data_IF_089979082918
#
_entry.id   IF_089979082918
#
_cell.length_a   1.000
_cell.length_b   1.000
_cell.length_c   1.000
_cell.angle_alpha   90.00
_cell.angle_beta   90.00
_cell.angle_gamma   90.00
#
_symmetry.space_group_name_H-M   'P 1'
#
loop_
_entity.id
_entity.type
_entity.pdbx_description
1 polymer ?
#
# COMPACT_ATOMS: atom_id res chain seq x y z
N UNK A 1 29.59 -20.98 -42.41
CA UNK A 1 29.46 -19.72 -41.72
C UNK A 1 28.74 -19.33 -40.19
N UNK A 2 29.96 -19.05 -39.24
CA UNK A 2 29.78 -18.96 -37.79
C UNK A 2 29.04 -17.82 -37.64
N UNK A 3 28.03 -17.54 -36.74
CA UNK A 3 27.63 -16.51 -37.05
C UNK A 3 27.69 -15.85 -35.44
N UNK A 4 28.36 -14.31 -35.86
CA UNK A 4 29.12 -13.56 -35.19
C UNK A 4 28.14 -13.05 -34.17
N UNK A 5 28.78 -13.33 -32.87
CA UNK A 5 28.54 -12.64 -31.15
C UNK A 5 28.44 -11.32 -31.03
N UNK A 6 27.85 -10.88 -31.57
CA UNK A 6 27.67 -9.41 -31.05
C UNK A 6 27.30 -9.35 -29.18
N UNK A 7 28.56 -8.82 -28.78
CA UNK A 7 28.28 -9.26 -27.20
C UNK A 7 28.40 -7.35 -27.18
N UNK A 8 27.12 -7.05 -26.63
CA UNK A 8 26.66 -5.53 -26.96
C UNK A 8 27.55 -5.25 -25.59
N UNK A 9 28.21 -3.62 -26.12
CA UNK A 9 29.85 -2.95 -25.54
C UNK A 9 28.92 -2.82 -23.91
N UNK A 10 29.71 -3.04 -22.95
CA UNK A 10 29.55 -2.77 -21.67
C UNK A 10 30.02 -1.26 -21.64
N UNK A 11 29.50 -0.31 -21.94
CA UNK A 11 29.74 1.11 -21.67
C UNK A 11 30.34 1.19 -19.64
N UNK A 12 31.94 1.25 -19.72
CA UNK A 12 32.64 1.69 -19.10
C UNK A 12 32.17 2.94 -18.12
N UNK A 13 32.00 2.45 -16.84
CA UNK A 13 31.11 4.03 -15.86
C UNK A 13 31.26 3.23 -14.59
N UNK A 14 32.18 2.69 -13.72
CA UNK A 14 32.16 2.35 -12.39
C UNK A 14 32.77 3.86 -11.42
N UNK A 15 31.45 5.09 -11.46
CA UNK A 15 31.54 5.32 -10.91
C UNK A 15 30.17 4.90 -9.99
N UNK A 16 30.78 4.60 -8.34
CA UNK A 16 29.80 4.15 -7.27
C UNK A 16 27.96 4.07 -7.98
N UNK A 17 27.70 2.95 -7.99
CA UNK A 17 26.64 2.50 -8.03
C UNK A 17 26.30 3.00 -6.22
N UNK A 18 24.88 3.90 -5.75
CA UNK A 18 24.64 3.89 -4.80
C UNK A 18 24.21 2.06 -3.68
N UNK A 19 25.18 1.91 -2.96
CA UNK A 19 24.87 0.51 -2.45
C UNK A 19 23.64 0.33 -1.37
N UNK A 20 23.09 1.59 -1.80
CA UNK A 20 21.23 1.44 -1.15
C UNK A 20 20.56 2.27 -2.10
N UNK A 21 19.62 1.19 -1.93
CA UNK A 21 18.36 1.70 -2.68
C UNK A 21 17.06 2.67 -1.51
N UNK A 22 16.23 2.58 -2.43
CA UNK A 22 15.21 3.61 -1.70
C UNK A 22 14.03 2.95 -1.88
N UNK A 23 12.89 2.98 -1.13
CA UNK A 23 11.66 2.48 -0.73
C UNK A 23 10.65 3.47 -1.02
N UNK A 24 9.43 3.20 -1.60
CA UNK A 24 8.38 4.46 -1.56
C UNK A 24 7.30 3.92 -1.50
N UNK A 25 6.03 4.61 -0.73
CA UNK A 25 4.51 3.87 -1.42
C UNK A 25 4.14 4.87 -2.51
N UNK A 26 3.63 4.32 -3.47
CA UNK A 26 3.13 5.17 -4.99
C UNK A 26 1.43 5.06 -4.65
N UNK A 27 0.47 6.13 -4.61
CA UNK A 27 -0.97 5.63 -4.60
C UNK A 27 -0.89 6.58 -5.73
N UNK A 28 -1.97 6.01 -6.39
CA UNK A 28 -2.33 6.74 -8.25
C UNK A 28 -3.35 6.52 -8.05
N UNK A 29 -3.31 7.70 -9.23
CA UNK A 29 -5.44 8.53 -9.44
C UNK A 29 -5.92 7.52 -9.23
N UNK A 30 -7.33 8.04 -9.09
CA UNK A 30 -8.41 7.11 -8.76
C UNK A 30 -8.91 6.38 -10.40
N UNK A 31 -9.09 5.05 -10.59
CA UNK A 31 -9.30 4.23 -11.55
C UNK A 31 -10.54 3.95 -11.38
N UNK A 32 -11.83 4.27 -12.23
CA UNK A 32 -13.47 3.93 -11.39
C UNK A 32 -13.48 3.84 -10.11
N UNK A 33 -13.22 4.75 -9.37
CA UNK A 33 -13.54 5.03 -7.63
C UNK A 33 -12.63 4.32 -6.91
N UNK A 34 -11.96 2.90 -7.44
CA UNK A 34 -10.92 2.50 -6.98
C UNK A 34 -9.17 3.66 -6.73
N UNK A 35 -8.56 3.54 -5.80
CA UNK A 35 -7.29 3.88 -5.85
C UNK A 35 -6.61 2.93 -5.72
N UNK A 36 -5.13 2.63 -6.70
CA UNK A 36 -4.31 1.56 -6.57
C UNK A 36 -3.14 2.16 -5.31
N UNK A 37 -2.46 1.00 -4.99
CA UNK A 37 -1.17 1.27 -4.40
C UNK A 37 -0.12 0.36 -4.32
N UNK A 38 1.25 0.99 -4.89
CA UNK A 38 2.27 0.14 -4.87
C UNK A 38 2.99 0.30 -4.17
N UNK A 39 4.38 -0.36 -4.02
CA UNK A 39 5.45 -0.23 -3.47
C UNK A 39 6.38 -0.42 -4.62
N UNK A 40 7.61 1.10 -4.52
CA UNK A 40 8.43 1.62 -5.32
C UNK A 40 9.94 1.26 -4.42
N UNK A 41 10.48 0.59 -5.17
CA UNK A 41 11.95 0.32 -4.87
C UNK A 41 12.79 0.76 -6.30
N UNK A 42 13.95 1.70 -5.46
CA UNK A 42 14.97 2.56 -7.17
C UNK A 42 15.87 2.72 -6.59
N UNK A 43 16.78 3.09 -7.13
CA UNK A 43 18.44 3.68 -6.83
C UNK A 43 17.99 4.99 -6.51
N UNK A 44 18.64 6.11 -5.59
CA UNK A 44 18.78 7.28 -5.66
C UNK A 44 19.05 7.92 -7.24
N UNK A 45 18.27 8.61 -7.06
CA UNK A 45 18.15 9.61 -8.63
C UNK A 45 17.98 8.96 -10.02
N UNK A 46 17.50 7.42 -9.49
CA UNK A 46 17.12 6.39 -10.61
C UNK A 46 15.77 7.13 -11.48
N UNK A 47 15.75 7.36 -13.04
CA UNK A 47 14.09 7.11 -13.28
C UNK A 47 13.35 5.99 -13.56
N UNK A 48 13.96 4.63 -13.34
CA UNK A 48 13.80 3.39 -13.04
C UNK A 48 13.17 2.81 -11.43
N UNK A 49 12.75 1.99 -11.72
CA UNK A 49 12.04 1.32 -10.10
C UNK A 49 11.77 -0.47 -10.35
N UNK A 50 11.31 -1.24 -9.19
CA UNK A 50 10.44 -2.42 -9.47
C UNK A 50 9.32 -1.99 -8.98
N UNK A 51 8.35 -2.24 -9.06
CA UNK A 51 7.05 -1.96 -8.36
C UNK A 51 6.73 -3.08 -8.38
N UNK A 52 6.37 -3.45 -6.54
CA UNK A 52 5.58 -4.39 -6.22
C UNK A 52 4.17 -4.22 -5.80
N UNK A 53 3.16 -4.85 -6.28
CA UNK A 53 1.93 -4.59 -5.53
C UNK A 53 0.69 -5.80 -5.79
N UNK A 54 -0.21 -6.10 -5.09
CA UNK A 54 -1.18 -6.27 -5.79
C UNK A 54 -2.53 -6.40 -6.61
N UNK A 55 -2.48 -6.68 -7.85
CA UNK A 55 -3.13 -6.79 -9.20
C UNK A 55 -4.66 -7.56 -9.09
N UNK A 56 -5.24 -7.38 -9.88
CA UNK A 56 -6.84 -7.91 -10.09
C UNK A 56 -7.50 -7.31 -9.26
N UNK A 57 -9.20 -8.03 -9.24
CA UNK A 57 -10.40 -7.73 -8.90
C UNK A 57 -10.51 -8.90 -8.15
N UNK A 58 -11.50 -8.71 -6.99
CA UNK A 58 -12.49 -9.75 -6.32
C UNK A 58 -12.08 -11.00 -7.16
N UNK A 59 -11.01 -12.40 -6.04
CA UNK A 59 -11.63 -13.17 -6.24
C UNK A 59 -10.35 -14.00 -7.08
N UNK A 60 -9.84 -12.64 -8.16
CA UNK A 60 -8.43 -13.39 -8.79
C UNK A 60 -7.75 -11.86 -8.48
N UNK A 61 -7.10 -12.03 -7.44
CA UNK A 61 -6.09 -11.50 -6.67
C UNK A 61 -4.98 -12.24 -7.05
N UNK A 62 -3.50 -11.54 -7.77
CA UNK A 62 -2.19 -11.72 -8.08
C UNK A 62 -1.01 -10.65 -7.10
N UNK A 63 -0.19 -11.24 -7.11
CA UNK A 63 1.01 -10.19 -6.57
C UNK A 63 2.23 -10.11 -7.97
N UNK A 64 2.29 -9.02 -8.50
CA UNK A 64 3.04 -8.71 -9.44
C UNK A 64 3.77 -7.53 -9.01
N UNK A 65 5.54 -8.65 -9.45
CA UNK A 65 6.81 -7.80 -8.82
C UNK A 65 7.01 -7.26 -10.74
N UNK A 66 6.96 -6.37 -10.53
CA UNK A 66 7.44 -5.43 -12.07
C UNK A 66 8.52 -4.41 -12.15
N UNK A 67 9.63 -5.02 -12.99
CA UNK A 67 11.19 -4.60 -13.14
C UNK A 67 10.89 -3.64 -13.96
N UNK A 68 12.33 -2.50 -13.92
CA UNK A 68 12.55 -1.82 -15.04
C UNK A 68 11.03 -0.66 -15.75
N UNK A 69 10.28 -0.57 -14.80
CA UNK A 69 9.35 0.75 -14.88
C UNK A 69 9.62 2.02 -14.50
N UNK A 70 8.91 3.37 -15.26
CA UNK A 70 9.19 4.43 -15.00
C UNK A 70 8.60 4.69 -13.47
N UNK A 71 9.53 5.11 -12.59
CA UNK A 71 9.53 5.60 -11.47
C UNK A 71 8.22 6.81 -11.11
N UNK A 72 7.94 7.51 -11.77
CA UNK A 72 7.59 8.43 -12.30
C UNK A 72 6.62 8.21 -13.03
N UNK A 73 4.99 7.75 -13.45
CA UNK A 73 4.35 7.96 -14.16
C UNK A 73 2.87 8.76 -14.10
N UNK A 74 2.19 8.98 -15.30
CA UNK A 74 1.26 9.49 -15.45
C UNK A 74 0.32 9.12 -14.47
N UNK A 75 0.12 7.76 -14.66
CA UNK A 75 -1.09 7.41 -13.38
C UNK A 75 -0.86 7.19 -11.79
N UNK A 76 0.61 7.93 -11.35
CA UNK A 76 0.97 8.26 -10.10
C UNK A 76 0.84 9.65 -9.54
N UNK A 77 -0.64 9.47 -8.65
CA UNK A 77 -0.73 11.09 -8.15
C UNK A 77 0.25 11.52 -6.42
N UNK A 78 -0.07 10.61 -5.61
CA UNK A 78 1.81 10.96 -4.69
C UNK A 78 2.21 9.91 -4.50
N UNK A 79 3.70 10.18 -4.10
CA UNK A 79 4.49 9.28 -3.45
C UNK A 79 5.27 9.74 -1.88
N UNK A 80 5.31 8.79 -1.26
CA UNK A 80 5.87 9.27 0.13
C UNK A 80 7.15 7.58 0.49
N UNK A 81 8.32 8.29 0.70
CA UNK A 81 9.34 8.13 0.94
C UNK A 81 9.07 7.20 2.19
N UNK A 82 9.63 5.79 2.31
CA UNK A 82 9.84 5.00 3.65
C UNK A 82 10.85 4.98 4.00
N UNK A 83 11.98 4.61 3.18
CA UNK A 83 13.51 4.54 3.80
C UNK A 83 14.52 3.85 2.99
N UNK A 84 15.50 3.76 3.16
CA UNK A 84 16.70 2.81 2.28
C UNK A 84 16.93 1.77 2.95
N UNK A 85 17.46 0.89 1.93
CA UNK A 85 17.73 -0.26 2.50
C UNK A 85 19.23 -0.46 1.68
N UNK A 86 20.19 -1.46 2.01
CA UNK A 86 20.91 -1.98 1.02
C UNK A 86 20.57 -3.10 -0.29
N UNK A 87 21.54 -2.76 -1.26
CA UNK A 87 21.22 -3.51 -2.35
C UNK A 87 21.06 -4.62 -2.04
N UNK A 88 21.59 -5.62 -1.38
CA UNK A 88 21.64 -6.87 -0.88
C UNK A 88 20.57 -7.84 -0.15
N UNK A 89 19.64 -6.56 0.14
CA UNK A 89 18.39 -6.54 1.07
C UNK A 89 16.81 -6.79 -0.36
N UNK A 90 17.56 -6.11 -1.38
CA UNK A 90 16.49 -6.24 -2.23
C UNK A 90 15.78 -7.45 -2.40
N UNK A 91 16.09 -8.72 -2.36
CA UNK A 91 15.97 -10.10 -2.56
C UNK A 91 14.64 -10.62 -1.01
N UNK A 92 15.02 -10.12 -0.58
CA UNK A 92 14.11 -9.61 1.42
C UNK A 92 13.30 -9.42 1.18
N UNK A 93 13.22 -7.56 0.13
CA UNK A 93 12.07 -7.24 0.48
C UNK A 93 11.35 -7.98 -0.48
N UNK A 94 11.21 -8.43 -1.65
CA UNK A 94 10.59 -9.29 -2.49
C UNK A 94 9.94 -10.64 -1.87
N UNK A 95 10.76 -11.64 -1.11
CA UNK A 95 10.44 -12.63 -0.48
C UNK A 95 9.02 -12.30 0.58
N UNK A 96 9.56 -10.92 1.24
CA UNK A 96 8.51 -10.84 2.26
C UNK A 96 7.45 -10.53 1.43
N UNK A 97 7.70 -10.01 0.61
CA UNK A 97 6.27 -9.21 -0.49
C UNK A 97 5.51 -10.38 -0.92
N UNK A 98 6.04 -11.83 -1.69
CA UNK A 98 5.16 -13.28 -1.79
C UNK A 98 4.62 -14.00 -0.28
N UNK A 99 5.23 -13.65 0.78
CA UNK A 99 4.92 -13.93 1.55
C UNK A 99 3.22 -13.57 1.99
N UNK A 100 2.71 -12.30 1.39
CA UNK A 100 1.72 -11.72 1.58
C UNK A 100 0.36 -12.27 0.98
N UNK A 101 -0.74 -12.57 1.62
CA UNK A 101 -1.58 -13.23 0.66
C UNK A 101 -2.18 -11.93 -0.61
N UNK A 102 -2.70 -12.20 -1.94
CA UNK A 102 -3.29 -11.44 -2.91
C UNK A 102 -4.68 -10.84 -2.13
N UNK A 103 -4.38 -9.69 -1.91
CA UNK A 103 -5.55 -9.00 -1.09
C UNK A 103 -5.82 -7.36 -1.38
N UNK A 104 -6.65 -6.75 -1.25
CA UNK A 104 -7.18 -5.25 -1.54
C UNK A 104 -5.39 -4.37 -1.36
N UNK A 105 -5.01 -3.80 -2.73
CA UNK A 105 -3.78 -3.15 -2.87
C UNK A 105 -3.24 -2.60 -1.61
N UNK A 106 -4.19 -1.84 -0.90
CA UNK A 106 -4.28 -1.02 0.03
C UNK A 106 -3.66 -1.72 1.30
N UNK A 107 -4.56 -3.07 1.72
CA UNK A 107 -3.67 -3.78 2.83
C UNK A 107 -2.76 -4.37 2.41
N UNK A 108 -2.57 -5.14 1.41
CA UNK A 108 -1.49 -5.75 1.35
C UNK A 108 -0.15 -4.72 1.19
N UNK A 109 -0.08 -3.74 0.65
CA UNK A 109 1.34 -2.83 0.74
C UNK A 109 1.18 -2.09 2.79
N UNK A 110 0.07 -2.16 3.59
CA UNK A 110 0.11 -1.88 4.54
C UNK A 110 0.92 -2.99 5.14
N UNK A 111 0.48 -4.00 5.15
CA UNK A 111 1.27 -5.23 5.60
C UNK A 111 3.10 -5.52 5.18
N UNK A 112 3.03 -5.31 3.95
CA UNK A 112 4.39 -5.49 3.04
C UNK A 112 5.24 -4.19 4.55
N UNK A 113 4.63 -3.12 4.45
CA UNK A 113 5.35 -1.83 5.34
C UNK A 113 6.07 -2.81 6.27
N UNK A 114 4.42 -2.71 7.55
CA UNK A 114 4.69 -3.83 8.65
C UNK A 114 5.90 -4.97 8.78
N UNK A 115 6.02 -5.59 7.64
CA UNK A 115 6.47 -6.83 7.58
C UNK A 115 8.24 -6.31 7.20
N UNK A 116 8.74 -5.11 6.85
CA UNK A 116 9.91 -4.58 6.47
C UNK A 116 10.17 -3.97 7.35
N UNK A 117 9.29 -3.56 8.14
CA UNK A 117 9.60 -2.65 9.75
C UNK A 117 10.00 -3.88 10.86
N UNK A 118 9.72 -4.45 10.74
CA UNK A 118 9.37 -6.22 11.59
C UNK A 118 11.00 -6.55 11.29
N UNK A 119 11.36 -6.77 10.17
CA UNK A 119 12.70 -6.92 9.83
C UNK A 119 13.84 -6.18 9.91
N UNK A 120 13.37 -5.07 10.46
CA UNK A 120 14.54 -3.66 10.60
C UNK A 120 15.17 -3.05 9.39
N UNK A 121 14.28 -3.16 8.16
CA UNK A 121 14.88 -3.11 7.22
C UNK A 121 14.48 -1.67 6.83
N UNK A 122 13.58 -0.58 7.96
CA UNK A 122 13.34 0.61 7.42
C UNK A 122 13.84 1.34 9.01
N UNK A 123 14.67 0.84 9.42
CA UNK A 123 14.86 1.52 10.75
C UNK A 123 15.76 2.88 11.06
N UNK A 124 16.60 3.32 10.04
CA UNK A 124 17.69 4.27 9.98
C UNK A 124 16.79 5.85 9.68
N UNK A 125 15.81 5.79 9.04
CA UNK A 125 14.79 6.97 8.82
C UNK A 125 13.58 7.12 9.26
N UNK A 126 12.98 6.14 9.77
CA UNK A 126 11.55 5.59 10.60
C UNK A 126 11.16 5.66 11.71
N UNK A 127 12.38 5.86 12.34
CA UNK A 127 12.66 5.94 14.16
C UNK A 127 12.29 7.51 14.44
N UNK A 128 12.47 8.37 13.23
CA UNK A 128 12.13 10.53 13.76
C UNK A 128 11.04 10.35 13.27
N UNK A 129 10.04 8.89 12.36
CA UNK A 129 8.62 9.30 12.39
C UNK A 129 7.84 8.30 13.48
N UNK A 130 8.80 7.63 13.72
CA UNK A 130 8.08 6.39 15.14
C UNK A 130 7.81 7.12 16.32
N UNK A 131 8.67 7.81 16.57
CA UNK A 131 8.46 9.36 17.52
C UNK A 131 7.37 9.90 18.25
N UNK A 132 6.97 10.46 16.66
CA UNK A 132 5.89 11.49 16.10
C UNK A 132 4.39 9.99 16.11
N UNK A 133 4.22 9.38 16.38
CA UNK A 133 2.86 8.88 16.68
C UNK A 133 2.21 8.65 15.29
N UNK A 134 3.15 7.43 14.72
CA UNK A 134 3.42 6.64 13.23
C UNK A 134 2.23 5.43 13.59
N UNK A 135 2.56 4.48 14.64
CA UNK A 135 1.95 3.58 14.98
C UNK A 135 -0.09 4.28 15.09
N UNK A 136 0.16 5.60 15.64
CA UNK A 136 -1.27 5.52 15.93
C UNK A 136 -1.91 6.17 14.27
N UNK A 137 -1.07 6.33 13.20
CA UNK A 137 -1.26 6.79 11.47
C UNK A 137 -1.29 5.52 10.97
N UNK A 138 -0.87 4.63 11.25
CA UNK A 138 -1.08 3.30 10.85
C UNK A 138 -1.79 2.38 11.03
N UNK A 139 -2.45 2.40 12.71
CA UNK A 139 -3.81 2.19 13.04
C UNK A 139 -4.83 2.85 12.55
N UNK A 140 -4.53 4.28 12.58
CA UNK A 140 -5.44 5.26 11.84
C UNK A 140 -5.75 4.77 10.53
N UNK A 141 -4.65 5.25 9.49
CA UNK A 141 -5.06 4.53 8.21
C UNK A 141 -5.66 3.61 8.34
N UNK A 142 -5.08 2.26 8.71
CA UNK A 142 -5.79 0.98 8.75
C UNK A 142 -7.28 0.86 8.96
N UNK A 143 -7.57 1.90 9.92
CA UNK A 143 -8.87 2.46 10.49
C UNK A 143 -9.67 3.19 9.93
N UNK A 144 -8.90 4.53 8.68
CA UNK A 144 -9.97 4.63 7.69
C UNK A 144 -9.88 3.92 6.59
N UNK A 145 -9.40 2.95 6.42
CA UNK A 145 -9.62 2.06 5.19
C UNK A 145 -10.25 1.51 5.65
N UNK A 146 -11.00 0.33 6.71
CA UNK A 146 -11.84 0.13 7.15
C UNK A 146 -13.35 0.69 6.99
N UNK A 147 -13.04 2.40 7.33
CA UNK A 147 -13.95 3.19 7.43
C UNK A 147 -14.34 3.06 5.92
N UNK A 148 -13.53 3.67 5.26
CA UNK A 148 -14.00 3.99 4.00
C UNK A 148 -14.26 2.85 3.31
N UNK A 149 -13.96 1.74 3.38
CA UNK A 149 -14.41 0.37 2.71
C UNK A 149 -16.11 -0.09 3.20
N UNK A 150 -16.17 0.31 4.19
CA UNK A 150 -17.31 0.02 5.10
C UNK A 150 -18.54 1.01 4.07
N UNK A 151 -17.64 2.18 4.32
CA UNK A 151 -19.14 2.80 3.54
C UNK A 151 -18.93 3.17 1.79
N UNK A 152 -18.03 2.54 1.20
CA UNK A 152 -18.10 2.18 0.02
C UNK A 152 -18.94 1.03 -0.14
N UNK A 153 -18.47 -0.04 0.64
CA UNK A 153 -19.44 -1.55 0.83
C UNK A 153 -21.12 -0.79 0.55
N UNK A 154 -20.85 -0.29 1.84
CA UNK A 154 -22.92 -0.03 2.04
C UNK A 154 -23.56 1.21 0.75
N UNK A 155 -22.97 1.85 0.34
CA UNK A 155 -23.12 2.92 -0.63
C UNK A 155 -23.20 1.61 -1.97
N UNK A 156 -22.64 0.87 -1.99
CA UNK A 156 -22.90 0.22 -3.65
C UNK A 156 -24.02 -1.23 -2.80
N UNK A 157 -24.09 -1.27 -1.84
CA UNK A 157 -24.95 -2.41 -1.10
C UNK A 157 -26.24 -1.75 -1.38
N UNK A 158 -26.46 -0.95 -0.97
CA UNK A 158 -27.81 -0.43 -0.62
C UNK A 158 -28.60 0.18 -1.98
N UNK A 159 -27.63 0.75 -3.10
CA UNK A 159 -28.56 0.63 -3.81
C UNK A 159 -29.03 -0.42 -4.73
N UNK A 160 -28.29 -1.36 -4.98
CA UNK A 160 -28.71 -2.78 -5.60
C UNK A 160 -29.99 -3.92 -5.07
N UNK A 161 -29.58 -3.72 -3.50
CA UNK A 161 -30.85 -4.85 -2.77
C UNK A 161 -32.06 -4.03 -2.08
N UNK A 162 -32.83 -3.36 -2.67
CA UNK A 162 -34.32 -3.75 -2.18
C UNK A 162 -35.06 -2.53 -2.26
N UNK A 163 -35.39 -2.24 -3.19
CA UNK A 163 -36.77 -1.49 -3.70
C UNK A 163 -37.86 -2.09 -2.90
N UNK A 164 -37.97 -3.25 -1.94
CA UNK A 164 -38.94 -3.40 -0.72
C UNK A 164 -38.29 -3.98 0.40
N UNK A 165 -38.21 -3.13 1.18
CA UNK A 165 -38.57 -3.69 2.70
C UNK A 165 -39.21 -2.30 3.62
N UNK A 166 -40.79 -2.24 3.14
CA UNK A 166 -41.77 -1.66 4.31
C UNK A 166 -41.30 -2.57 5.52
N UNK A 167 -41.51 -2.32 6.72
CA UNK A 167 -41.71 -2.65 8.16
C UNK A 167 -40.32 -2.68 8.83
N UNK A 168 -39.57 -1.86 9.57
CA UNK A 168 -39.77 -1.64 10.89
C UNK A 168 -39.80 -0.22 11.79
N UNK A 169 -41.21 0.13 12.61
CA UNK A 169 -41.49 1.48 12.84
C UNK A 169 -39.88 1.45 13.87
N UNK A 170 -39.51 2.93 13.57
CA UNK A 170 -39.19 3.61 14.88
C UNK A 170 -40.14 3.51 16.29
N UNK A 171 -39.77 2.39 17.15
CA UNK A 171 -40.32 2.81 18.52
C UNK A 171 -39.17 3.14 19.12
N UNK A 172 -39.22 4.80 19.57
CA UNK A 172 -39.04 5.28 20.75
C UNK A 172 -38.43 4.46 22.02
N UNK A 173 -37.29 5.45 22.04
CA UNK A 173 -36.16 5.10 22.99
C UNK A 173 -37.06 6.32 24.29
N UNK A 174 -38.01 5.76 24.67
CA UNK A 174 -38.28 6.70 26.03
C UNK A 174 -37.18 7.12 27.09
N UNK A 175 -36.60 7.96 27.06
CA UNK A 175 -36.09 8.63 28.82
C UNK A 175 -37.02 8.42 29.39
N UNK A 176 -36.58 8.36 30.23
CA UNK A 176 -37.66 8.03 31.60
C UNK A 176 -36.23 8.64 32.72
N UNK A 177 -36.29 10.00 32.64
CA UNK A 177 -36.28 11.20 34.02
C UNK A 177 -36.74 10.21 35.24
N UNK A 178 -36.62 9.76 36.29
CA UNK A 178 -36.69 9.78 37.35
C UNK A 178 -36.05 10.61 38.64
N UNK A 179 -36.95 11.66 38.92
CA UNK A 179 -36.26 12.74 40.03
C UNK A 179 -36.64 12.07 41.11
N UNK A 180 -35.68 12.02 42.23
CA UNK A 180 -35.78 12.97 43.50
C UNK A 180 -36.99 11.81 44.73
N UNK A 181 -36.40 11.42 45.76
CA UNK A 181 -35.90 12.11 47.14
C UNK A 181 -35.32 11.06 48.13
N UNK A 182 -34.28 11.88 49.05
CA UNK A 182 -34.14 11.40 49.83
C UNK A 182 -35.44 11.90 51.53
N UNK A 183 -35.03 10.93 52.26
CA UNK A 183 -35.79 11.07 53.48
C UNK A 183 -34.85 11.28 54.81
#
# INVERSE_FOLDING_TARGET
MPRRVVACLQHGGHRDRPDKLELYVQICKPQDTVVHWMIAMKYPDADRCTRLHSIGYMGNRTLAIEHDKRFDSDSVETTHYLGRIHVSESTIVEMEAEKIPPQSCQLWACYLILRLERKGLLQEDVRRIMDQGMMIHALFILIQIMTTQIMGIQVIGIDVIGTQFMGMQVMATQIMTTQIMTT
#
